data_IF_416426207975
#
_entry.id   IF_416426207975
#
_cell.length_a   1.000
_cell.length_b   1.000
_cell.length_c   1.000
_cell.angle_alpha   90.00
_cell.angle_beta   90.00
_cell.angle_gamma   90.00
#
_symmetry.space_group_name_H-M   'P 1'
#
loop_
_entity.id
_entity.type
_entity.pdbx_description
1 polymer ?
#
# COMPACT_ATOMS: atom_id res chain seq x y z
N UNK A 1 27.42 -5.43 4.98
CA UNK A 1 26.09 -5.51 4.17
C UNK A 1 25.93 -6.99 4.06
N UNK A 2 24.57 -7.38 3.57
CA UNK A 2 24.00 -8.39 3.82
C UNK A 2 24.19 -8.60 2.17
N UNK A 3 24.56 -9.37 1.49
CA UNK A 3 25.05 -9.69 0.22
C UNK A 3 24.11 -10.36 -0.54
N UNK A 4 23.36 -10.11 -1.65
CA UNK A 4 22.68 -11.00 -2.75
C UNK A 4 21.16 -11.08 -2.60
N UNK A 5 20.82 -9.85 -1.21
CA UNK A 5 19.52 -10.08 -0.63
C UNK A 5 18.49 -9.26 -1.71
N UNK A 6 19.00 -8.51 -3.12
CA UNK A 6 18.69 -7.94 -3.57
C UNK A 6 18.81 -9.03 -5.29
N UNK A 7 19.33 -10.31 -5.40
CA UNK A 7 19.28 -10.89 -6.47
C UNK A 7 17.32 -11.19 -6.93
N UNK A 8 16.62 -11.32 -6.28
CA UNK A 8 15.43 -11.06 -6.74
C UNK A 8 14.92 -10.22 -7.35
N UNK A 9 15.28 -8.98 -7.21
CA UNK A 9 15.17 -7.43 -7.69
C UNK A 9 16.31 -7.03 -8.71
N UNK A 10 16.89 -7.57 -8.82
CA UNK A 10 17.79 -6.64 -9.42
C UNK A 10 17.88 -5.98 -10.23
N UNK A 11 17.18 -7.11 -11.70
CA UNK A 11 16.70 -6.73 -12.63
C UNK A 11 15.64 -5.36 -12.58
N UNK A 12 14.92 -5.15 -11.63
CA UNK A 12 14.03 -3.86 -11.58
C UNK A 12 15.30 -2.85 -10.88
N UNK A 13 16.07 -3.06 -9.95
CA UNK A 13 17.00 -1.99 -9.70
C UNK A 13 17.80 -1.43 -10.58
N UNK A 14 18.39 -1.85 -11.99
CA UNK A 14 18.96 -1.68 -12.77
C UNK A 14 18.37 -1.58 -13.97
N UNK A 15 17.02 -1.02 -13.73
CA UNK A 15 15.88 -0.89 -15.00
C UNK A 15 16.35 0.52 -14.88
N UNK A 16 16.56 1.24 -14.30
CA UNK A 16 16.75 3.07 -14.06
C UNK A 16 15.39 3.23 -13.58
N UNK A 17 13.75 2.57 -13.60
CA UNK A 17 12.63 2.90 -12.75
C UNK A 17 12.61 3.00 -11.65
N UNK A 18 11.37 4.15 -11.16
CA UNK A 18 11.35 4.07 -9.90
C UNK A 18 10.54 2.86 -9.06
N UNK A 19 10.80 2.47 -8.01
CA UNK A 19 10.90 1.91 -7.14
C UNK A 19 10.46 1.77 -5.62
N UNK A 20 9.09 1.38 -5.00
CA UNK A 20 9.01 1.33 -3.87
C UNK A 20 8.76 0.15 -3.20
N UNK A 21 9.28 0.11 -2.33
CA UNK A 21 9.24 -1.26 -0.93
C UNK A 21 8.66 -1.06 -0.09
N UNK A 22 7.63 -1.99 0.04
CA UNK A 22 6.26 -2.25 1.17
C UNK A 22 6.88 -3.41 1.66
N UNK A 23 6.09 -3.93 3.06
CA UNK A 23 6.50 -4.79 4.17
C UNK A 23 5.84 -4.16 5.27
N UNK A 24 5.86 -5.29 6.13
CA UNK A 24 5.50 -5.51 7.52
C UNK A 24 6.89 -4.95 8.62
N UNK A 25 6.77 -4.21 9.65
CA UNK A 25 7.94 -3.88 10.42
C UNK A 25 9.36 -5.28 10.20
N UNK A 26 10.53 -5.14 10.42
CA UNK A 26 10.88 -6.00 10.73
C UNK A 26 11.34 -7.66 9.16
N UNK A 27 10.58 -7.14 8.01
CA UNK A 27 10.60 -8.14 7.02
C UNK A 27 12.04 -7.75 6.34
N UNK A 28 13.03 -7.11 6.70
CA UNK A 28 14.29 -6.64 5.80
C UNK A 28 13.96 -5.78 4.54
N UNK A 29 13.38 -4.64 4.88
CA UNK A 29 13.20 -3.38 4.31
C UNK A 29 14.40 -2.88 3.55
N UNK A 30 14.80 -2.25 5.05
CA UNK A 30 16.24 -1.63 5.16
C UNK A 30 17.29 -2.08 4.32
N UNK A 31 17.36 -4.00 5.01
CA UNK A 31 18.57 -4.61 4.10
C UNK A 31 18.37 -4.72 2.79
N UNK A 32 17.33 -4.22 2.30
CA UNK A 32 16.91 -4.19 0.74
C UNK A 32 17.87 -3.35 0.10
N UNK A 33 16.96 -2.00 0.90
CA UNK A 33 17.41 -0.99 0.65
C UNK A 33 18.79 -0.56 0.35
N UNK A 34 19.26 -1.04 1.72
CA UNK A 34 21.00 -0.85 1.35
C UNK A 34 21.70 -1.36 0.78
N UNK A 35 21.38 -2.40 0.00
CA UNK A 35 22.02 -3.85 -0.97
C UNK A 35 21.66 -2.68 -2.15
N UNK A 36 20.43 -2.66 -2.36
CA UNK A 36 20.37 -1.93 -3.35
C UNK A 36 20.84 -0.31 -4.11
N UNK A 37 21.18 0.12 -2.60
CA UNK A 37 22.14 1.40 -2.98
C UNK A 37 23.63 1.10 -3.16
N UNK A 38 24.21 0.00 -2.40
CA UNK A 38 25.50 -0.39 -2.68
C UNK A 38 25.12 -1.12 -3.83
N UNK A 39 24.60 -1.92 -4.74
CA UNK A 39 24.76 -2.31 -6.40
C UNK A 39 24.51 -1.38 -7.13
N UNK A 40 23.95 -0.27 -6.89
CA UNK A 40 23.93 1.00 -7.77
C UNK A 40 24.83 1.93 -7.64
N UNK A 41 25.85 2.02 -6.57
CA UNK A 41 26.84 2.74 -6.55
C UNK A 41 27.88 2.18 -7.10
N UNK A 42 28.06 0.77 -6.59
CA UNK A 42 29.10 0.23 -6.85
C UNK A 42 29.40 -0.61 -8.24
N UNK A 43 28.49 -1.32 -8.53
CA UNK A 43 28.10 -2.01 -10.08
C UNK A 43 27.36 -1.52 -11.17
N UNK A 44 26.86 -0.72 -10.75
CA UNK A 44 26.21 0.29 -11.60
C UNK A 44 26.83 1.92 -11.92
N UNK A 45 28.01 1.74 -10.93
CA UNK A 45 28.72 3.20 -10.70
C UNK A 45 27.56 4.84 -11.31
N UNK A 46 26.55 4.56 -10.43
CA UNK A 46 25.43 5.85 -10.40
C UNK A 46 26.04 5.89 -9.10
N UNK A 47 25.83 7.72 -9.47
CA UNK A 47 25.72 8.79 -8.36
C UNK A 47 24.79 8.26 -7.58
N UNK A 48 24.65 8.13 -6.18
CA UNK A 48 23.54 7.49 -5.23
C UNK A 48 23.69 8.51 -3.86
N UNK A 49 22.65 9.07 -4.01
CA UNK A 49 22.75 9.79 -2.48
C UNK A 49 21.51 8.95 -1.93
N UNK A 50 21.77 8.67 -0.76
CA UNK A 50 20.77 8.06 0.50
C UNK A 50 19.95 9.49 1.22
N UNK A 51 19.45 9.42 1.75
CA UNK A 51 18.88 10.60 2.51
C UNK A 51 18.03 9.52 3.49
N UNK A 52 18.59 9.48 4.81
CA UNK A 52 18.72 8.90 5.91
C UNK A 52 18.18 9.69 7.13
N UNK A 53 16.73 9.44 7.55
CA UNK A 53 16.53 10.03 8.94
C UNK A 53 16.64 9.44 10.16
N UNK A 54 16.71 8.38 9.82
CA UNK A 54 16.95 7.18 11.28
C UNK A 54 18.18 6.56 11.40
N UNK A 55 19.30 6.96 10.56
CA UNK A 55 20.53 6.46 10.60
C UNK A 55 20.45 5.20 9.90
N UNK A 56 19.72 4.20 9.70
CA UNK A 56 19.16 2.69 9.59
C UNK A 56 19.98 2.60 8.41
N UNK A 57 20.65 3.65 8.05
CA UNK A 57 21.19 2.71 6.38
C UNK A 57 22.47 2.93 6.51
N UNK A 58 22.79 4.00 6.71
CA UNK A 58 24.45 3.97 6.79
C UNK A 58 24.56 4.25 8.02
N UNK A 59 24.24 4.16 9.47
CA UNK A 59 25.01 3.84 10.41
C UNK A 59 25.18 5.39 11.01
N UNK A 60 25.16 5.33 12.96
CA UNK A 60 25.17 6.73 13.37
C UNK A 60 26.14 7.65 13.32
N UNK A 61 27.20 7.11 12.61
CA UNK A 61 28.65 7.69 12.66
C UNK A 61 29.00 8.90 11.85
N UNK A 62 29.97 9.58 11.73
CA UNK A 62 29.92 10.79 10.97
C UNK A 62 30.80 10.16 9.29
N UNK A 63 31.32 8.97 9.87
CA UNK A 63 31.78 8.22 8.21
C UNK A 63 30.82 7.32 8.39
N UNK A 64 29.95 7.64 6.73
CA UNK A 64 28.82 6.29 6.38
C UNK A 64 29.43 4.94 6.47
N UNK A 65 28.93 3.73 6.77
CA UNK A 65 29.28 2.31 6.93
C UNK A 65 29.56 2.35 5.52
N UNK A 66 30.74 1.11 4.95
CA UNK A 66 31.13 0.63 4.22
C UNK A 66 29.75 -0.13 3.81
N UNK A 67 28.56 -0.30 3.87
CA UNK A 67 27.59 -1.04 3.41
C UNK A 67 27.29 -0.96 2.26
N UNK A 68 26.74 0.89 1.99
CA UNK A 68 26.00 1.26 1.38
C UNK A 68 27.37 1.70 -0.08
N UNK A 69 28.29 1.23 -0.03
CA UNK A 69 29.26 1.52 -1.11
C UNK A 69 29.86 2.42 -1.11
N UNK A 70 29.54 3.28 -2.72
CA UNK A 70 29.86 4.78 -2.85
C UNK A 70 29.00 5.97 -3.07
N UNK A 71 27.87 4.96 -2.12
CA UNK A 71 26.59 6.15 -2.06
C UNK A 71 26.93 7.44 -0.62
N UNK A 72 26.81 8.77 -1.13
CA UNK A 72 26.58 9.66 -0.32
C UNK A 72 25.29 9.20 0.87
N UNK A 73 26.26 9.47 1.85
CA UNK A 73 24.70 9.89 2.94
C UNK A 73 24.43 11.66 2.97
N UNK A 74 23.35 11.97 2.75
CA UNK A 74 22.22 13.30 3.70
C UNK A 74 21.92 12.97 4.71
N UNK A 75 22.65 13.04 5.48
CA UNK A 75 21.51 12.68 7.12
C UNK A 75 20.50 13.60 7.44
N UNK A 76 19.30 13.33 7.54
CA UNK A 76 18.49 14.69 8.09
C UNK A 76 18.23 14.87 9.42
N UNK A 77 18.45 15.70 10.29
CA UNK A 77 18.09 16.45 11.39
C UNK A 77 17.00 15.77 12.26
N UNK A 78 15.83 16.03 11.39
CA UNK A 78 14.77 15.08 11.97
C UNK A 78 13.76 14.85 11.08
N UNK A 79 12.89 13.66 11.20
CA UNK A 79 11.83 13.90 10.03
C UNK A 79 11.08 14.46 9.08
N UNK A 80 10.60 15.80 10.10
CA UNK A 80 10.10 16.90 9.78
C UNK A 80 10.70 17.41 8.32
N UNK A 81 11.89 17.33 8.25
CA UNK A 81 12.99 17.79 7.72
C UNK A 81 13.26 17.31 6.44
N UNK A 82 12.92 16.07 5.82
CA UNK A 82 13.20 15.12 5.03
C UNK A 82 12.91 15.08 3.86
N UNK A 83 11.39 16.04 3.69
CA UNK A 83 11.20 16.47 2.30
C UNK A 83 12.27 17.78 1.83
N UNK A 84 12.77 18.75 2.44
CA UNK A 84 13.93 19.20 2.13
C UNK A 84 14.95 19.24 1.90
N UNK A 85 15.34 18.37 2.85
CA UNK A 85 16.72 17.21 2.34
C UNK A 85 16.63 16.62 0.64
N UNK A 86 15.12 16.10 0.25
CA UNK A 86 15.23 15.46 -0.66
C UNK A 86 15.66 16.62 -1.99
N UNK A 87 14.92 17.54 -1.68
CA UNK A 87 14.97 18.55 -2.76
C UNK A 87 16.23 18.93 -2.78
N UNK A 88 17.13 19.33 -1.85
CA UNK A 88 18.51 19.83 -1.87
C UNK A 88 19.13 18.87 -2.61
N UNK A 89 19.40 17.30 -1.95
CA UNK A 89 19.99 16.35 -2.62
C UNK A 89 20.03 16.61 -4.12
N UNK A 90 18.66 16.73 -4.69
CA UNK A 90 18.85 17.09 -6.69
C UNK A 90 19.49 18.64 -6.80
N UNK A 91 19.54 19.71 -6.38
CA UNK A 91 19.72 20.65 -6.57
C UNK A 91 21.59 21.18 -6.50
N UNK A 92 21.77 20.02 -5.57
CA UNK A 92 23.47 20.50 -5.31
C UNK A 92 24.30 19.12 -5.54
N UNK A 93 23.62 17.93 -5.84
CA UNK A 93 24.37 16.94 -5.81
C UNK A 93 24.09 16.01 -7.49
N UNK A 94 23.52 16.87 -8.05
CA UNK A 94 23.03 15.99 -9.27
C UNK A 94 22.91 14.47 -9.18
N UNK A 95 22.04 13.92 -8.56
CA UNK A 95 21.87 12.49 -8.51
C UNK A 95 21.61 11.93 -9.67
N UNK A 96 21.56 10.52 -9.72
CA UNK A 96 21.05 9.45 -10.94
C UNK A 96 20.27 8.27 -10.40
N UNK A 97 20.18 8.60 -9.07
CA UNK A 97 19.62 7.13 -7.93
C UNK A 97 19.41 8.49 -6.65
N UNK A 98 18.19 8.50 -5.88
CA UNK A 98 17.70 9.14 -4.94
C UNK A 98 17.15 7.95 -3.94
N UNK A 99 17.85 7.15 -2.75
CA UNK A 99 17.93 6.09 -1.65
C UNK A 99 17.09 7.19 -0.84
N UNK A 100 15.82 6.49 -0.15
CA UNK A 100 15.18 7.16 0.79
C UNK A 100 14.41 6.92 1.79
N UNK A 101 14.95 6.42 3.17
CA UNK A 101 14.04 5.66 4.04
C UNK A 101 12.64 6.08 4.45
N UNK A 102 11.68 5.42 4.92
CA UNK A 102 10.16 5.64 5.22
C UNK A 102 9.22 6.61 4.77
N UNK A 103 9.03 6.76 3.49
CA UNK A 103 8.11 7.90 3.38
C UNK A 103 6.67 7.95 3.88
N UNK A 104 6.42 9.00 4.92
CA UNK A 104 5.42 9.03 5.71
C UNK A 104 4.35 10.29 5.21
N UNK A 105 4.66 11.45 4.83
CA UNK A 105 4.17 12.57 4.71
C UNK A 105 3.88 13.04 3.16
N UNK A 106 2.88 14.03 3.38
CA UNK A 106 2.73 14.79 1.94
C UNK A 106 3.73 15.65 1.17
N UNK A 107 4.46 16.11 1.68
CA UNK A 107 5.38 16.92 1.56
C UNK A 107 6.38 15.94 1.13
N UNK A 108 6.63 15.22 1.85
CA UNK A 108 7.73 13.65 1.01
C UNK A 108 7.27 13.39 -0.10
N UNK A 109 5.92 13.36 -0.32
CA UNK A 109 5.37 12.43 -1.53
C UNK A 109 5.40 13.31 -2.94
N UNK A 110 4.88 14.73 -1.82
CA UNK A 110 5.27 15.69 -3.55
C UNK A 110 6.41 15.75 -4.16
N UNK A 111 7.73 16.16 -2.70
CA UNK A 111 9.17 16.14 -3.06
C UNK A 111 9.10 14.81 -3.99
N UNK A 112 8.91 13.70 -3.93
CA UNK A 112 9.39 12.43 -4.72
C UNK A 112 8.62 12.61 -5.83
N UNK A 113 7.31 13.38 -6.45
CA UNK A 113 7.12 13.87 -7.92
C UNK A 113 8.22 14.57 -8.70
N UNK A 114 8.03 15.50 -7.88
CA UNK A 114 9.29 16.58 -8.20
C UNK A 114 10.49 15.71 -8.49
N UNK A 115 10.81 15.04 -8.17
CA UNK A 115 12.25 14.30 -8.33
C UNK A 115 12.27 13.56 -9.49
N UNK A 116 11.15 13.19 -9.19
CA UNK A 116 10.67 11.59 -10.21
C UNK A 116 10.69 12.49 -11.65
N UNK A 117 10.22 13.35 -11.71
CA UNK A 117 9.91 14.29 -13.10
C UNK A 117 10.88 15.12 -13.48
N UNK A 118 12.20 15.62 -12.90
CA UNK A 118 13.97 15.30 -12.95
C UNK A 118 14.07 14.24 -13.60
N UNK A 119 14.10 13.13 -13.58
CA UNK A 119 14.12 11.78 -14.33
C UNK A 119 15.39 11.53 -13.32
N UNK A 120 15.36 11.89 -12.39
CA UNK A 120 16.38 10.68 -11.12
C UNK A 120 15.63 9.51 -10.96
N UNK A 121 16.00 8.57 -10.30
CA UNK A 121 15.84 7.20 -9.92
C UNK A 121 15.41 7.15 -8.76
N UNK A 122 14.33 6.86 -8.34
CA UNK A 122 14.00 6.85 -6.86
C UNK A 122 14.02 5.45 -6.14
N UNK A 123 14.50 5.38 -5.33
CA UNK A 123 14.56 3.95 -4.75
C UNK A 123 14.08 4.40 -2.83
N UNK A 124 12.03 3.96 -2.81
CA UNK A 124 12.16 4.48 -1.20
C UNK A 124 11.69 3.00 -0.67
N UNK A 125 11.22 3.14 0.59
CA UNK A 125 10.31 2.81 1.67
C UNK A 125 9.39 3.43 1.67
N UNK A 126 8.19 2.64 2.24
CA UNK A 126 6.91 3.72 3.18
C UNK A 126 6.17 3.34 3.84
N UNK A 127 5.22 3.61 4.90
CA UNK A 127 4.76 3.08 5.73
C UNK A 127 3.48 2.25 5.19
N UNK A 128 3.35 0.99 4.71
CA UNK A 128 2.35 0.26 4.12
C UNK A 128 2.46 -1.01 4.11
N UNK A 129 1.85 -2.40 4.25
CA UNK A 129 2.00 -3.30 3.91
C UNK A 129 2.15 -3.77 2.63
N UNK A 130 0.89 -3.37 1.50
CA UNK A 130 0.57 -4.00 0.46
C UNK A 130 0.05 -2.27 -0.50
N UNK A 131 0.28 -2.91 -1.86
CA UNK A 131 -0.25 -1.97 -2.74
C UNK A 131 -2.05 -1.31 -2.03
N UNK A 132 -2.71 -2.14 -1.76
CA UNK A 132 -4.16 -1.95 -1.44
C UNK A 132 -4.33 -0.77 -0.48
N UNK A 133 -3.35 -0.99 0.62
CA UNK A 133 -3.04 -0.05 1.90
C UNK A 133 -2.66 1.35 1.17
N UNK A 134 -1.66 1.44 0.18
CA UNK A 134 -0.99 2.80 0.17
C UNK A 134 -2.48 2.91 -0.95
N UNK A 135 -2.62 2.86 -1.89
CA UNK A 135 -4.20 3.35 -2.39
C UNK A 135 -5.55 3.71 -1.78
N UNK A 136 -5.56 3.07 -0.90
CA UNK A 136 -6.40 3.90 0.16
C UNK A 136 -5.69 5.14 1.04
N UNK A 137 -4.47 5.32 1.08
CA UNK A 137 -4.11 6.27 2.07
C UNK A 137 -4.04 7.59 1.46
N UNK A 138 -4.66 8.49 1.79
CA UNK A 138 -5.08 9.84 1.55
C UNK A 138 -3.64 10.74 1.22
N UNK A 139 -2.68 10.41 2.10
CA UNK A 139 -1.33 10.76 2.22
C UNK A 139 -0.65 10.48 1.31
N UNK A 140 -0.10 9.18 1.20
CA UNK A 140 0.29 8.38 0.48
C UNK A 140 0.15 7.96 -1.08
N UNK A 141 -0.97 8.09 -1.44
CA UNK A 141 -1.78 7.27 -2.43
C UNK A 141 -1.53 8.11 -3.68
N UNK A 142 -0.97 9.39 -3.80
CA UNK A 142 -0.06 10.40 -4.19
C UNK A 142 1.03 9.81 -5.05
N UNK A 143 2.10 8.97 -4.19
CA UNK A 143 3.34 8.18 -4.72
C UNK A 143 2.87 7.16 -5.69
N UNK A 144 1.18 6.36 -5.66
CA UNK A 144 0.93 6.08 -6.75
C UNK A 144 -0.22 6.34 -8.05
N UNK A 145 -0.08 7.26 -7.50
CA UNK A 145 -0.76 8.66 -8.76
C UNK A 145 -2.29 8.92 -8.88
N UNK A 146 -2.27 8.76 -7.07
CA UNK A 146 -3.60 9.60 -6.04
C UNK A 146 -4.45 8.99 -6.85
N UNK A 147 -5.74 9.26 -6.15
CA UNK A 147 -7.35 8.94 -5.89
C UNK A 147 -8.01 9.70 -5.63
N UNK A 148 -8.68 10.44 -6.80
CA UNK A 148 -9.66 11.10 -6.38
C UNK A 148 -11.38 10.65 -7.19
N UNK A 149 -12.63 11.69 -6.74
CA UNK A 149 -13.79 10.74 -7.18
C UNK A 149 -13.96 11.45 -8.09
N UNK A 150 -14.60 11.44 -9.68
CA UNK A 150 -15.15 11.84 -10.82
C UNK A 150 -16.23 11.58 -11.01
N UNK A 151 -16.99 12.56 -11.53
CA UNK A 151 -18.29 12.45 -11.98
C UNK A 151 -18.69 11.95 -13.38
N UNK A 152 -18.96 11.14 -13.61
CA UNK A 152 -19.12 11.07 -15.52
C UNK A 152 -20.89 11.85 -15.85
N UNK A 153 -20.77 11.68 -17.07
CA UNK A 153 -22.21 12.46 -17.30
C UNK A 153 -22.74 10.65 -17.84
N UNK A 154 -24.31 10.95 -17.97
CA UNK A 154 -25.06 9.75 -18.21
C UNK A 154 -24.48 9.13 -19.23
N UNK A 155 -24.20 9.47 -20.15
CA UNK A 155 -23.95 8.59 -21.39
C UNK A 155 -22.72 7.70 -21.46
N UNK A 156 -21.53 8.55 -20.44
CA UNK A 156 -20.47 7.66 -20.10
C UNK A 156 -20.70 6.77 -18.91
N UNK A 157 -21.43 6.64 -17.97
CA UNK A 157 -22.27 5.49 -17.29
C UNK A 157 -22.70 5.02 -17.69
N UNK A 158 -23.38 5.03 -18.27
CA UNK A 158 -24.10 3.73 -19.08
C UNK A 158 -23.03 3.11 -19.85
N UNK A 159 -22.61 3.86 -20.58
CA UNK A 159 -21.34 3.30 -21.00
C UNK A 159 -20.22 2.49 -21.04
N UNK A 160 -19.74 2.66 -19.70
CA UNK A 160 -19.37 1.94 -18.35
C UNK A 160 -19.57 1.03 -17.55
N UNK A 161 -21.31 0.87 -17.69
CA UNK A 161 -21.86 0.10 -16.52
C UNK A 161 -21.86 0.32 -15.26
N UNK A 162 -21.25 2.01 -15.22
CA UNK A 162 -20.76 2.01 -13.67
C UNK A 162 -21.82 3.29 -12.85
N UNK A 163 -21.78 3.38 -11.54
CA UNK A 163 -22.43 4.81 -10.77
C UNK A 163 -21.76 5.99 -11.64
N UNK A 164 -22.48 7.07 -11.54
CA UNK A 164 -22.06 8.11 -11.97
C UNK A 164 -20.55 9.00 -11.55
N UNK A 165 -20.77 8.36 -10.14
CA UNK A 165 -19.38 8.72 -9.51
C UNK A 165 -18.51 7.47 -9.34
N UNK A 166 -16.99 7.45 -10.07
CA UNK A 166 -15.95 6.97 -10.27
C UNK A 166 -14.78 7.27 -9.67
N UNK A 167 -14.35 6.16 -9.68
CA UNK A 167 -12.30 6.91 -8.90
C UNK A 167 -11.52 6.84 -9.56
N UNK A 168 -10.81 7.56 -10.06
CA UNK A 168 -9.84 7.78 -10.78
C UNK A 168 -8.44 8.01 -10.16
N UNK A 169 -7.24 7.71 -10.81
CA UNK A 169 -6.40 8.79 -10.49
C UNK A 169 -6.11 9.86 -10.80
N UNK A 170 -5.53 10.64 -9.90
CA UNK A 170 -5.35 11.59 -10.21
C UNK A 170 -4.05 12.53 -11.24
N UNK A 171 -2.89 11.88 -11.27
CA UNK A 171 -1.82 11.31 -12.52
C UNK A 171 -1.05 10.29 -12.46
N UNK A 172 -0.31 10.68 -13.03
CA UNK A 172 1.19 9.29 -13.60
C UNK A 172 1.76 9.57 -11.61
N UNK A 173 2.13 7.68 -11.76
CA UNK A 173 2.07 7.56 -10.38
C UNK A 173 3.79 8.10 -9.78
N UNK A 174 4.37 8.36 -9.08
CA UNK A 174 5.50 8.68 -8.90
C UNK A 174 6.62 7.47 -8.91
N UNK A 175 6.07 6.21 -8.59
CA UNK A 175 6.66 4.77 -8.33
C UNK A 175 5.77 4.01 -9.77
N UNK A 176 7.07 3.51 -10.82
CA UNK A 176 6.92 2.67 -11.47
C UNK A 176 6.59 1.21 -11.27
N UNK A 177 7.04 0.67 -10.38
CA UNK A 177 6.89 -0.60 -9.47
C UNK A 177 7.03 -0.17 -7.89
N UNK A 178 6.00 -1.32 -7.45
CA UNK A 178 5.96 -1.42 -6.07
C UNK A 178 6.04 -3.13 -5.85
N UNK A 179 6.92 -3.30 -4.48
CA UNK A 179 7.65 -4.01 -4.50
C UNK A 179 7.21 -4.40 -3.14
N UNK A 180 6.24 -5.72 -2.38
CA UNK A 180 5.79 -5.87 -1.23
C UNK A 180 6.48 -7.35 -0.77
N UNK A 181 7.12 -6.47 0.07
CA UNK A 181 8.58 -7.91 0.81
C UNK A 181 7.45 -8.51 1.48
N UNK A 182 7.10 -9.48 0.98
CA UNK A 182 6.58 -10.73 2.15
C UNK A 182 7.27 -11.93 2.56
N UNK A 183 8.79 -11.75 3.17
CA UNK A 183 9.56 -12.37 3.51
C UNK A 183 10.93 -12.60 3.13
N UNK A 184 12.48 -12.44 3.78
CA UNK A 184 13.32 -12.03 3.29
C UNK A 184 13.39 -13.06 2.23
N UNK A 185 13.13 -14.18 1.82
CA UNK A 185 13.36 -14.40 0.48
C UNK A 185 12.33 -15.00 -0.70
N UNK A 186 11.56 -13.88 -0.27
CA UNK A 186 9.83 -14.05 -1.12
C UNK A 186 9.39 -12.55 -1.20
N UNK A 187 9.10 -12.16 -2.79
CA UNK A 187 8.59 -10.91 -2.67
C UNK A 187 7.17 -10.66 -3.65
N UNK A 188 6.14 -10.28 -3.58
CA UNK A 188 5.39 -10.13 -4.83
C UNK A 188 5.90 -8.43 -5.49
N UNK A 189 5.39 -8.26 -6.77
CA UNK A 189 5.88 -7.49 -7.63
C UNK A 189 4.50 -6.81 -8.39
N UNK A 190 4.62 -5.61 -8.13
CA UNK A 190 3.48 -5.11 -9.26
C UNK A 190 4.21 -3.96 -9.94
N UNK A 191 4.70 -5.02 -11.62
CA UNK A 191 5.22 -3.79 -12.32
C UNK A 191 4.28 -2.93 -13.29
N UNK A 192 4.35 -1.91 -13.76
CA UNK A 192 3.05 -0.73 -14.28
C UNK A 192 2.02 -0.76 -12.99
N UNK A 193 2.65 0.44 -12.16
CA UNK A 193 1.95 0.48 -11.13
C UNK A 193 0.47 1.29 -11.85
N UNK A 194 0.61 2.26 -12.34
CA UNK A 194 -0.39 2.81 -13.18
C UNK A 194 -1.41 2.10 -13.98
N UNK A 195 -0.93 0.93 -14.40
CA UNK A 195 -2.33 -0.07 -14.67
C UNK A 195 -2.84 -0.74 -14.02
N UNK A 196 -1.73 -1.00 -12.85
CA UNK A 196 -2.27 -2.48 -11.48
C UNK A 196 -3.20 -1.09 -11.04
N UNK A 197 -3.06 0.04 -10.50
CA UNK A 197 -3.92 0.99 -9.84
C UNK A 197 -5.22 0.92 -10.76
N UNK A 198 -4.94 1.79 -11.86
CA UNK A 198 -6.53 1.69 -12.79
C UNK A 198 -7.18 0.47 -12.83
N UNK A 199 -6.98 -0.99 -13.11
CA UNK A 199 -7.77 -1.70 -12.71
C UNK A 199 -8.30 -2.37 -11.43
N UNK A 200 -7.37 -1.65 -10.25
CA UNK A 200 -7.75 -1.94 -8.95
C UNK A 200 -9.45 -0.56 -8.28
N UNK A 201 -8.85 0.06 -9.15
CA UNK A 201 -9.76 1.26 -8.79
C UNK A 201 -11.39 1.02 -9.65
N UNK A 202 -10.99 -0.13 -10.41
CA UNK A 202 -12.41 -0.04 -11.52
C UNK A 202 -12.89 -1.74 -10.60
N UNK A 203 -12.18 -2.37 -9.61
CA UNK A 203 -13.27 -3.55 -8.86
C UNK A 203 -12.53 -4.52 -9.48
N UNK A 204 -11.13 -4.77 -10.65
CA UNK A 204 -10.67 -5.78 -11.53
C UNK A 204 -9.68 -6.34 -10.87
N UNK A 205 -9.69 -7.78 -10.15
CA UNK A 205 -8.75 -8.13 -9.54
C UNK A 205 -7.21 -7.74 -9.73
N UNK A 206 -6.19 -8.02 -9.13
CA UNK A 206 -4.75 -7.81 -9.53
C UNK A 206 -4.02 -8.75 -9.31
N UNK A 207 -2.83 -9.27 -9.59
CA UNK A 207 -2.27 -10.12 -9.26
C UNK A 207 -0.86 -9.77 -9.74
N UNK A 208 -0.03 -10.02 -8.52
CA UNK A 208 0.97 -9.56 -8.58
C UNK A 208 2.26 -10.42 -9.39
N UNK A 209 3.13 -10.04 -9.42
CA UNK A 209 4.55 -11.16 -10.31
C UNK A 209 4.87 -11.74 -8.82
N UNK A 210 4.75 -12.87 -8.46
CA UNK A 210 5.65 -13.25 -6.95
C UNK A 210 6.83 -14.12 -7.37
N UNK A 211 7.69 -13.38 -6.90
CA UNK A 211 9.62 -14.22 -6.87
C UNK A 211 9.67 -14.25 -5.85
N UNK A 212 11.03 -15.87 -5.77
CA UNK A 212 11.23 -16.08 -4.67
C UNK A 212 12.49 -16.60 -4.60
N UNK A 213 13.55 -16.68 -4.25
CA UNK A 213 14.90 -17.34 -3.95
C UNK A 213 14.77 -18.94 -3.34
N UNK A 214 15.27 -20.02 -4.33
CA UNK A 214 15.31 -21.37 -4.03
C UNK A 214 16.08 -21.52 -2.91
N UNK A 215 16.40 -23.13 -2.63
CA UNK A 215 17.64 -23.39 -1.75
C UNK A 215 18.86 -23.37 -2.13
N UNK A 216 19.10 -23.73 -3.37
CA UNK A 216 20.58 -23.23 -4.23
C UNK A 216 20.77 -21.34 -4.58
N UNK A 217 19.73 -20.84 -4.40
CA UNK A 217 19.48 -18.86 -4.01
C UNK A 217 19.18 -18.55 -5.73
N UNK A 218 18.61 -19.57 -6.40
CA UNK A 218 18.36 -19.40 -8.18
C UNK A 218 16.71 -18.19 -8.25
N UNK A 219 16.60 -17.20 -8.93
CA UNK A 219 14.96 -16.38 -8.92
C UNK A 219 14.44 -17.23 -9.42
N UNK A 220 13.28 -17.52 -8.64
CA UNK A 220 11.94 -18.38 -9.61
C UNK A 220 10.87 -17.07 -9.51
N UNK A 221 10.21 -17.30 -10.64
CA UNK A 221 8.94 -16.19 -10.90
C UNK A 221 7.84 -16.98 -10.96
N UNK A 222 6.58 -16.89 -10.53
CA UNK A 222 5.06 -16.95 -10.48
C UNK A 222 3.94 -15.64 -10.77
N UNK A 223 3.18 -16.19 -10.41
CA UNK A 223 1.84 -15.23 -10.28
C UNK A 223 1.26 -15.35 -8.81
N UNK A 224 0.58 -14.36 -8.07
CA UNK A 224 -0.45 -14.98 -7.36
C UNK A 224 -1.72 -15.39 -7.89
N UNK A 225 -2.21 -15.54 -6.96
CA UNK A 225 -3.54 -15.77 -7.09
C UNK A 225 -4.85 -13.87 -7.36
N UNK A 226 -5.11 -13.75 -8.02
CA UNK A 226 -5.60 -12.37 -8.17
C UNK A 226 -6.31 -12.06 -7.01
N UNK A 227 -6.30 -10.86 -6.40
CA UNK A 227 -6.97 -10.65 -5.04
C UNK A 227 -7.77 -9.54 -5.27
N UNK A 228 -9.06 -9.59 -5.16
CA UNK A 228 -10.17 -8.89 -5.46
C UNK A 228 -9.91 -7.25 -5.19
N UNK A 229 -10.23 -6.17 -5.51
CA UNK A 229 -10.12 -5.45 -5.23
C UNK A 229 -11.19 -4.57 -4.08
N UNK A 230 -10.42 -4.05 -3.16
CA UNK A 230 -11.02 -3.46 -2.12
C UNK A 230 -11.76 -2.33 -1.90
N UNK A 231 -11.55 -1.47 -3.35
CA UNK A 231 -12.00 -0.33 -3.86
C UNK A 231 -12.90 -0.51 -4.43
N UNK A 232 -14.10 -1.73 -4.52
CA UNK A 232 -15.20 -2.12 -4.46
C UNK A 232 -16.42 -1.60 -3.76
N UNK A 233 -16.66 0.08 -4.15
CA UNK A 233 -17.95 0.45 -4.02
C UNK A 233 -19.14 -0.81 -4.12
N UNK A 234 -20.34 -1.30 -3.28
CA UNK A 234 -20.77 -2.40 -3.74
C UNK A 234 -21.35 -2.22 -5.21
N UNK A 235 -21.48 -3.77 -5.70
CA UNK A 235 -22.03 -3.19 -7.26
C UNK A 235 -23.21 -2.92 -7.51
N UNK A 236 -23.68 -2.07 -8.57
CA UNK A 236 -24.71 -1.50 -8.28
C UNK A 236 -25.33 -2.40 -9.00
N UNK A 237 -26.82 -2.73 -8.25
CA UNK A 237 -27.76 -3.49 -9.21
C UNK A 237 -28.73 -2.87 -9.57
N UNK A 238 -29.02 -2.85 -10.85
CA UNK A 238 -30.01 -2.12 -10.86
C UNK A 238 -31.11 -2.92 -10.62
N UNK A 239 -32.21 -1.84 -10.39
CA UNK A 239 -33.74 -3.53 -9.89
C UNK A 239 -33.56 -4.13 -8.51
N UNK A 240 -33.70 -3.68 -7.18
CA UNK A 240 -34.55 -3.90 -6.48
C UNK A 240 -35.63 -2.98 -6.53
N UNK A 241 -37.11 -3.51 -6.63
CA UNK A 241 -38.20 -3.22 -6.59
C UNK A 241 -38.08 -2.72 -5.20
N UNK A 242 -37.96 -0.75 -4.65
CA UNK A 242 -38.30 -0.76 -2.94
C UNK A 242 -39.34 -1.61 -2.71
N UNK A 243 -39.51 -2.40 -1.79
CA UNK A 243 -40.60 -3.08 -0.99
C UNK A 243 -41.28 -1.41 -0.49
N UNK A 244 -42.73 -1.53 -1.76
CA UNK A 244 -43.07 -0.23 -1.20
C UNK A 244 -43.61 -0.74 0.69
N UNK A 245 -43.72 0.48 0.82
CA UNK A 245 -44.46 -0.03 2.81
C UNK A 245 -45.80 -0.32 2.25
N UNK A 246 -46.24 -1.71 2.55
CA UNK A 246 -47.01 -2.47 2.50
C UNK A 246 -47.07 -3.52 3.70
N UNK A 247 -46.62 -2.98 5.30
CA UNK A 247 -46.30 -3.80 6.32
C UNK A 247 -47.09 -2.64 7.50
N UNK A 248 -48.14 -2.15 7.15
CA UNK A 248 -48.70 -1.08 7.94
C UNK A 248 -50.09 -1.73 8.01
N UNK A 249 -50.94 -2.65 7.62
CA UNK A 249 -52.35 -2.56 7.46
C UNK A 249 -52.91 -4.46 8.41
N UNK A 250 -51.63 -5.25 8.69
CA UNK A 250 -51.64 -6.61 8.79
C UNK A 250 -51.47 -7.06 10.72
N UNK A 251 -51.34 -5.83 11.46
CA UNK A 251 -50.75 -5.98 13.03
C UNK A 251 -52.04 -5.15 13.75
N UNK A 252 -53.10 -4.95 13.25
CA UNK A 252 -54.39 -4.16 13.89
C UNK A 252 -55.39 -5.55 13.94
N UNK A 253 -55.15 -6.12 13.50
CA UNK A 253 -56.12 -7.51 13.51
C UNK A 253 -56.45 -8.65 15.10
N UNK A 254 -55.02 -8.58 15.40
CA UNK A 254 -54.69 -10.01 16.36
C UNK A 254 -54.77 -9.21 17.38
N UNK A 255 -55.69 -7.99 18.46
CA UNK A 255 -55.65 -7.65 19.47
C UNK A 255 -56.82 -6.86 19.66
N UNK A 256 -57.98 -8.24 19.65
CA UNK A 256 -59.40 -7.56 20.52
C UNK A 256 -60.25 -9.30 20.59
N UNK A 257 -59.48 -10.18 21.43
CA UNK A 257 -61.03 -10.11 22.66
C UNK A 257 -60.58 -10.70 23.92
N UNK A 258 -61.92 -10.72 24.97
CA UNK A 258 -61.03 -10.81 26.38
C UNK A 258 -61.59 -11.76 27.38
N UNK A 259 -60.86 -12.26 27.81
CA UNK A 259 -61.80 -12.70 29.41
C UNK A 259 -61.27 -14.21 29.78
N UNK A 260 -60.68 -14.40 30.60
CA UNK A 260 -61.65 -15.05 32.15
C UNK A 260 -60.56 -15.23 33.22
N UNK A 261 -60.46 -14.41 34.41
CA UNK A 261 -59.43 -14.59 35.64
C UNK A 261 -60.42 -15.73 36.19
N UNK A 262 -59.28 -16.43 37.03
CA UNK A 262 -59.66 -17.42 38.21
C UNK A 262 -58.79 -17.45 39.17
N UNK A 263 -58.55 -16.71 40.15
CA UNK A 263 -57.77 -17.10 41.57
C UNK A 263 -57.51 -18.57 41.97
N UNK A 264 -56.62 -18.92 42.19
CA UNK A 264 -56.48 -19.22 43.83
C UNK A 264 -54.74 -20.26 44.40
N UNK A 265 -54.67 -19.57 45.30
CA UNK A 265 -54.60 -20.19 46.47
C UNK A 265 -52.70 -21.21 46.76
N UNK A 266 -51.81 -20.88 47.22
CA UNK A 266 -50.77 -21.44 47.96
C UNK A 266 -51.65 -22.47 48.65
N UNK A 267 -50.62 -23.39 49.39
CA UNK A 267 -50.31 -23.26 51.12
C UNK A 267 -49.00 -23.97 50.93
N UNK A 268 -48.48 -23.41 52.12
CA UNK A 268 -46.80 -23.54 52.97
C UNK A 268 -46.70 -25.42 53.30
N UNK A 269 -45.22 -25.28 53.98
CA UNK A 269 -44.92 -26.35 54.53
C UNK A 269 -45.67 -28.14 54.31
N UNK A 270 -44.47 -29.10 54.68
CA UNK A 270 -43.25 -29.10 55.55
C UNK A 270 -42.51 -30.14 55.63
N UNK A 271 -41.39 -30.41 56.28
CA UNK A 271 -40.01 -30.96 56.56
C UNK A 271 -40.55 -32.41 56.21
N UNK A 272 -38.88 -33.33 55.53
CA UNK A 272 -38.77 -34.03 56.43
C UNK A 272 -37.46 -35.19 56.00
N UNK A 273 -36.33 -35.33 56.53
CA UNK A 273 -34.88 -35.73 56.98
C UNK A 273 -34.80 -37.21 56.62
N UNK A 274 -33.70 -37.16 56.08
CA UNK A 274 -32.68 -38.75 56.13
C UNK A 274 -32.59 -38.87 54.86
N UNK A 275 -31.38 -39.53 53.95
CA UNK A 275 -30.20 -39.77 54.92
C UNK A 275 -29.11 -39.12 54.00
#
# INVERSE_FOLDING_TARGET
AVFGTIKIIEDLAFSGKNVLLLGRPGVGKTTMLREMARVLSVEAHKRVIIVDTSNEIAGDGDVPHNAIGRSRRMQVATPAHQHGVMIEAVENHMPEVIVIDEMGTELEASAARTIAERGVQLIATAHGNTLDNLVMNPTLSDLVGGVHSVTLGDQEARYRGTQKTVLERKGPPTFDVVVEIQDWSRLAVHDGVAHVVDQWLRGYPVAPEVRWLDEEGQVNRGKEPARPSEASLAPWRPNQPRRSAQSRQDNQLRQEQPGAAQFSQEPEADESEMD
#
